data_IF_247053624621
#
_entry.id   IF_247053624621
#
_cell.length_a   1.000
_cell.length_b   1.000
_cell.length_c   1.000
_cell.angle_alpha   90.00
_cell.angle_beta   90.00
_cell.angle_gamma   90.00
#
_symmetry.space_group_name_H-M   'P 1'
#
loop_
_entity.id
_entity.type
_entity.pdbx_description
1 polymer ?
#
# COMPACT_ATOMS: atom_id res chain seq x y z
N UNK A 1 -60.85 25.46 5.49
CA UNK A 1 -60.02 24.90 6.33
C UNK A 1 -58.83 24.01 5.40
N UNK A 2 -58.62 24.54 4.42
CA UNK A 2 -57.26 23.74 3.44
C UNK A 2 -55.95 23.55 4.16
N UNK A 3 -55.47 22.20 4.29
CA UNK A 3 -54.64 22.11 4.65
C UNK A 3 -53.29 21.72 3.76
N UNK A 4 -52.34 22.25 3.44
CA UNK A 4 -51.24 22.43 2.08
C UNK A 4 -50.59 21.53 2.85
N UNK A 5 -50.19 20.16 2.43
CA UNK A 5 -49.41 19.25 2.90
C UNK A 5 -48.24 19.19 1.70
N UNK A 6 -47.03 20.08 2.59
CA UNK A 6 -45.89 20.12 2.33
C UNK A 6 -45.11 18.84 1.77
N UNK A 7 -44.89 17.78 0.89
CA UNK A 7 -44.16 16.83 0.79
C UNK A 7 -42.77 17.42 0.21
N UNK A 8 -41.93 17.71 1.21
CA UNK A 8 -40.20 17.89 1.46
C UNK A 8 -39.96 16.47 0.37
N UNK A 9 -39.34 16.18 -0.83
CA UNK A 9 -38.98 14.95 -1.59
C UNK A 9 -37.56 15.22 -1.30
N UNK A 10 -37.17 14.75 -0.37
CA UNK A 10 -35.59 14.69 -0.20
C UNK A 10 -35.35 13.44 -1.48
N UNK A 11 -34.81 14.49 -2.22
CA UNK A 11 -33.78 13.58 -3.52
C UNK A 11 -32.31 13.01 -3.21
N UNK A 12 -32.40 12.61 -2.15
CA UNK A 12 -30.66 11.94 -1.88
C UNK A 12 -29.97 11.50 -2.97
N UNK A 13 -29.83 12.79 -3.93
CA UNK A 13 -28.47 12.55 -5.31
C UNK A 13 -27.21 12.45 -4.18
N UNK A 14 -27.66 10.60 -4.67
CA UNK A 14 -26.08 9.71 -4.10
C UNK A 14 -25.08 10.43 -5.13
N UNK A 15 -24.19 11.90 -5.20
CA UNK A 15 -23.05 12.19 -5.59
C UNK A 15 -22.05 10.93 -5.34
N UNK A 16 -21.96 10.09 -7.17
CA UNK A 16 -21.16 9.22 -7.00
C UNK A 16 -19.90 9.90 -6.82
N UNK A 17 -19.70 10.11 -5.34
CA UNK A 17 -17.57 9.98 -5.50
C UNK A 17 -16.56 9.49 -6.52
N UNK A 18 -16.46 9.81 -7.67
CA UNK A 18 -15.82 9.12 -8.38
C UNK A 18 -14.27 9.21 -8.14
N UNK A 19 -13.97 8.47 -7.46
CA UNK A 19 -12.30 8.14 -6.96
C UNK A 19 -11.54 8.78 -7.43
N UNK A 20 -10.73 9.95 -7.01
CA UNK A 20 -9.83 10.56 -7.59
C UNK A 20 -8.70 9.46 -8.30
N UNK A 21 -8.11 9.30 -9.44
CA UNK A 21 -6.98 8.10 -9.67
C UNK A 21 -6.08 9.38 -8.74
N UNK A 22 -5.19 8.47 -8.20
CA UNK A 22 -3.70 9.40 -7.43
C UNK A 22 -2.51 8.62 -8.55
N UNK A 23 -1.74 9.60 -8.67
CA UNK A 23 -0.87 9.69 -9.54
C UNK A 23 0.75 9.01 -8.98
N UNK A 24 1.59 8.01 -8.79
CA UNK A 24 2.37 8.25 -8.12
C UNK A 24 3.02 7.56 -8.68
N UNK A 25 4.78 7.78 -9.31
CA UNK A 25 5.92 7.07 -9.75
C UNK A 25 5.37 6.96 -11.08
N UNK A 26 4.63 7.53 -11.86
CA UNK A 26 4.51 7.08 -13.45
C UNK A 26 2.30 6.26 -13.58
N UNK A 27 2.70 5.84 -12.25
CA UNK A 27 1.47 4.58 -12.03
C UNK A 27 0.38 5.41 -11.77
N UNK A 28 -0.82 4.91 -12.11
CA UNK A 28 -2.20 5.32 -11.84
C UNK A 28 -2.81 4.82 -10.66
N UNK A 29 -2.97 4.97 -9.55
CA UNK A 29 -3.52 4.20 -8.59
C UNK A 29 -4.96 4.10 -8.43
N UNK A 30 -5.86 3.55 -8.54
CA UNK A 30 -7.09 3.26 -8.37
C UNK A 30 -7.98 2.77 -7.39
N UNK A 31 -8.91 3.26 -6.73
CA UNK A 31 -9.82 2.42 -5.81
C UNK A 31 -11.07 2.68 -5.86
N UNK A 32 -12.17 1.60 -5.86
CA UNK A 32 -11.81 0.29 -5.71
C UNK A 32 -11.50 -0.03 -7.27
N UNK A 33 -10.72 -1.09 -7.65
CA UNK A 33 -10.60 -1.86 -8.57
C UNK A 33 -9.95 -3.45 -8.26
N UNK A 34 -10.09 -4.35 -9.64
CA UNK A 34 -9.71 -5.33 -9.22
C UNK A 34 -8.08 -5.50 -9.76
N UNK A 35 -7.61 -6.48 -9.86
CA UNK A 35 -6.51 -6.90 -10.48
C UNK A 35 -6.33 -7.29 -11.97
N UNK A 36 -7.37 -7.38 -12.39
CA UNK A 36 -7.24 -6.92 -13.85
C UNK A 36 -7.17 -5.67 -14.21
N UNK A 37 -7.86 -5.36 -13.48
CA UNK A 37 -8.10 -3.40 -14.30
C UNK A 37 -6.36 -2.54 -13.89
N UNK A 38 -5.78 -3.31 -12.83
CA UNK A 38 -4.53 -2.73 -12.13
C UNK A 38 -3.65 -3.42 -13.50
N UNK A 39 -3.29 -4.63 -13.73
CA UNK A 39 -2.71 -5.20 -14.65
C UNK A 39 -2.82 -4.64 -15.83
N UNK A 40 -3.73 -4.38 -16.82
CA UNK A 40 -4.39 -3.74 -18.31
C UNK A 40 -3.73 -1.87 -18.21
N UNK A 41 -3.85 -1.64 -16.86
CA UNK A 41 -3.73 -0.15 -16.98
C UNK A 41 -2.13 0.18 -16.86
N UNK A 42 -1.62 -0.53 -16.02
CA UNK A 42 -0.18 -0.49 -15.66
C UNK A 42 0.63 -1.51 -16.41
N UNK A 43 0.34 -2.09 -17.13
CA UNK A 43 1.09 -3.11 -18.10
C UNK A 43 2.30 -4.13 -16.95
N UNK A 44 0.99 -4.70 -16.18
CA UNK A 44 2.18 -5.43 -15.22
C UNK A 44 2.52 -6.80 -15.37
N UNK A 45 3.76 -7.61 -14.88
CA UNK A 45 4.52 -8.69 -15.30
C UNK A 45 3.69 -9.39 -14.32
N UNK A 46 3.81 -10.39 -14.02
CA UNK A 46 3.64 -11.89 -13.35
C UNK A 46 4.02 -13.03 -12.87
N UNK A 47 4.51 -13.07 -11.83
CA UNK A 47 5.40 -14.09 -11.06
C UNK A 47 4.81 -15.07 -10.32
N UNK A 48 4.78 -16.46 -10.72
CA UNK A 48 3.80 -17.45 -10.02
C UNK A 48 4.83 -17.30 -8.36
N UNK A 49 4.05 -18.30 -7.23
CA UNK A 49 2.41 -18.11 -7.62
C UNK A 49 2.20 -16.67 -6.78
N UNK A 50 0.80 -15.62 -7.77
CA UNK A 50 0.49 -14.27 -7.45
C UNK A 50 1.15 -13.17 -7.02
N UNK A 51 2.21 -13.04 -7.98
CA UNK A 51 2.65 -11.57 -7.34
C UNK A 51 2.99 -11.49 -9.13
N UNK A 52 2.10 -10.05 -9.08
CA UNK A 52 2.05 -9.08 -10.00
C UNK A 52 2.60 -8.05 -9.78
N UNK A 53 3.52 -7.54 -10.53
CA UNK A 53 4.94 -6.63 -10.30
C UNK A 53 4.87 -6.04 -11.68
N UNK A 54 5.45 -4.34 -11.75
CA UNK A 54 6.46 -3.64 -12.29
C UNK A 54 7.71 -3.00 -12.06
N UNK A 55 8.62 -3.11 -12.95
CA UNK A 55 9.71 -2.65 -12.66
C UNK A 55 10.04 -1.22 -12.88
N UNK A 56 9.66 0.08 -12.21
CA UNK A 56 9.44 1.22 -12.74
C UNK A 56 11.23 2.06 -13.05
N UNK A 57 11.09 3.29 -13.93
CA UNK A 57 12.85 3.99 -13.39
C UNK A 57 12.73 3.94 -12.17
N UNK A 58 14.41 4.22 -12.23
CA UNK A 58 15.07 4.39 -10.83
C UNK A 58 15.11 2.49 -9.97
N UNK A 59 14.95 1.54 -10.90
CA UNK A 59 14.39 0.33 -9.92
C UNK A 59 13.39 0.57 -9.01
N UNK A 60 12.57 1.05 -8.93
CA UNK A 60 11.27 1.27 -8.22
C UNK A 60 10.95 -0.23 -8.80
N UNK A 61 10.25 -0.64 -7.55
CA UNK A 61 9.39 -1.69 -8.21
C UNK A 61 8.29 -1.75 -7.81
N UNK A 62 7.13 -1.71 -7.94
CA UNK A 62 6.01 -1.55 -7.86
C UNK A 62 4.88 -2.81 -7.87
N UNK A 63 4.76 -3.54 -6.90
CA UNK A 63 4.08 -4.73 -6.34
C UNK A 63 2.21 -4.35 -6.35
N UNK A 64 1.44 -5.12 -6.42
CA UNK A 64 -0.05 -5.76 -6.20
C UNK A 64 -0.60 -6.07 -4.59
N UNK A 65 -1.29 -5.94 -3.65
CA UNK A 65 -2.18 -6.51 -3.05
C UNK A 65 -3.15 -6.69 -3.36
N UNK A 66 -3.55 -7.79 -2.94
CA UNK A 66 -5.21 -8.04 -3.29
C UNK A 66 -5.81 -8.99 -1.78
N UNK A 67 -7.38 -9.03 -2.18
CA UNK A 67 -7.95 -10.31 -1.28
C UNK A 67 -7.87 -11.33 -2.08
N UNK A 68 -7.08 -12.64 -0.76
CA UNK A 68 -6.32 -13.54 -1.27
C UNK A 68 -7.41 -15.10 -0.33
N UNK A 69 -7.02 -15.95 -0.97
CA UNK A 69 -7.09 -17.14 -0.01
C UNK A 69 -5.81 -18.18 0.28
N UNK A 70 -5.80 -18.55 0.93
CA UNK A 70 -4.46 -19.89 0.93
C UNK A 70 -3.96 -20.56 -0.06
N UNK A 71 -5.14 -20.84 -1.01
CA UNK A 71 -5.10 -22.01 -1.93
C UNK A 71 -4.82 -21.35 -3.17
N UNK A 72 -5.12 -19.78 -3.19
CA UNK A 72 -4.33 -18.45 -4.46
C UNK A 72 -3.07 -18.92 -4.46
N UNK A 73 -2.37 -19.85 -3.73
CA UNK A 73 -0.79 -19.81 -3.43
C UNK A 73 -0.08 -21.01 -3.61
N UNK A 74 -0.91 -22.56 -3.98
CA UNK A 74 -0.60 -23.14 -3.90
C UNK A 74 0.25 -23.79 -5.83
N UNK A 75 -0.30 -23.27 -6.56
CA UNK A 75 -0.27 -23.31 -7.40
C UNK A 75 0.65 -22.44 -8.38
N UNK A 76 2.32 -22.94 -8.42
CA UNK A 76 3.29 -22.38 -8.78
C UNK A 76 3.47 -22.48 -10.65
N UNK A 77 2.42 -22.99 -11.31
CA UNK A 77 2.30 -23.15 -12.39
C UNK A 77 0.94 -22.27 -13.33
N UNK A 78 0.36 -21.84 -12.25
CA UNK A 78 -1.21 -21.15 -12.50
C UNK A 78 -1.43 -19.63 -13.08
N UNK A 79 -1.46 -19.64 -14.46
CA UNK A 79 -2.07 -18.19 -14.95
C UNK A 79 -2.29 -16.92 -14.37
N UNK A 80 -1.85 -16.08 -14.50
CA UNK A 80 -2.44 -14.75 -14.24
C UNK A 80 -3.68 -14.43 -14.13
N UNK A 81 -4.57 -15.19 -15.08
CA UNK A 81 -5.62 -14.88 -14.77
C UNK A 81 -6.32 -15.25 -13.98
N UNK A 82 -6.47 -16.39 -13.38
CA UNK A 82 -6.62 -16.60 -12.32
C UNK A 82 -7.53 -15.98 -10.89
N UNK A 83 -6.28 -14.77 -10.84
CA UNK A 83 -6.37 -13.83 -10.01
C UNK A 83 -7.21 -12.66 -10.22
N UNK A 84 -7.05 -12.34 -11.70
CA UNK A 84 -7.84 -11.29 -12.31
C UNK A 84 -9.35 -10.68 -11.33
N UNK A 85 -10.02 -11.35 -10.76
CA UNK A 85 -11.33 -10.77 -10.21
C UNK A 85 -11.22 -11.09 -8.63
N UNK A 86 -9.96 -10.90 -8.40
CA UNK A 86 -9.55 -10.58 -7.12
C UNK A 86 -9.53 -9.11 -6.91
N UNK A 87 -10.41 -8.68 -5.37
CA UNK A 87 -10.52 -7.50 -5.53
C UNK A 87 -8.77 -6.62 -5.22
N UNK A 88 -8.60 -5.40 -5.44
CA UNK A 88 -7.10 -5.01 -5.02
C UNK A 88 -7.33 -4.18 -3.60
N UNK A 89 -6.58 -4.04 -2.96
CA UNK A 89 -6.68 -3.77 -1.91
C UNK A 89 -4.92 -2.92 -1.58
N UNK A 90 -4.13 -3.13 -1.93
CA UNK A 90 -2.84 -2.22 -2.09
C UNK A 90 -2.19 -1.93 -3.36
N UNK A 91 -1.65 -0.71 -3.13
CA UNK A 91 -0.58 -0.90 -4.34
C UNK A 91 1.03 -0.45 -3.01
N UNK A 92 2.12 -1.31 -3.85
CA UNK A 92 3.14 -1.25 -2.79
C UNK A 92 4.08 -1.14 -3.86
N UNK A 93 5.31 0.03 -3.53
CA UNK A 93 6.32 0.48 -4.35
C UNK A 93 7.55 0.04 -3.43
N UNK A 94 8.70 -0.27 -3.71
CA UNK A 94 9.50 -0.49 -3.02
C UNK A 94 11.06 0.15 -3.57
N UNK A 95 11.78 0.55 -3.08
CA UNK A 95 13.36 1.24 -3.61
C UNK A 95 14.19 1.32 -2.90
N UNK A 96 15.17 1.85 -3.30
CA UNK A 96 16.66 2.02 -2.32
C UNK A 96 16.63 3.26 -2.16
N UNK A 97 16.54 3.44 -0.32
CA UNK A 97 16.81 4.00 0.33
C UNK A 97 17.95 4.77 0.28
N UNK A 98 18.23 6.22 0.04
CA UNK A 98 19.44 6.81 -0.04
C UNK A 98 19.14 8.05 1.04
N UNK A 99 20.44 8.51 1.60
CA UNK A 99 20.55 9.48 2.73
C UNK A 99 19.53 10.91 2.05
N UNK A 100 18.69 11.21 3.00
CA UNK A 100 17.53 12.05 2.72
C UNK A 100 16.29 11.77 1.85
N UNK A 101 15.83 10.42 0.96
CA UNK A 101 15.23 9.95 0.72
C UNK A 101 13.71 9.76 1.20
N UNK A 102 13.45 9.33 2.73
CA UNK A 102 13.04 9.39 3.25
C UNK A 102 11.92 11.05 3.41
N UNK A 103 12.68 11.55 3.81
CA UNK A 103 11.94 13.28 3.81
C UNK A 103 11.55 13.57 2.62
N UNK A 104 12.24 13.30 1.64
CA UNK A 104 11.88 13.91 0.14
C UNK A 104 10.53 13.12 -0.87
N UNK A 105 10.43 11.88 -0.05
CA UNK A 105 9.20 11.05 -0.23
C UNK A 105 8.10 11.32 0.58
N UNK A 106 8.10 11.76 1.70
CA UNK A 106 7.21 12.22 2.94
C UNK A 106 6.53 13.40 2.54
N UNK A 107 7.66 14.35 1.91
CA UNK A 107 6.93 16.49 1.13
C UNK A 107 6.58 15.67 -0.47
N UNK A 108 6.96 14.64 -0.98
CA UNK A 108 5.95 14.45 -2.11
C UNK A 108 5.08 13.58 -2.09
N UNK A 109 4.40 12.80 -1.11
CA UNK A 109 3.74 12.41 -0.22
C UNK A 109 2.67 13.02 0.14
N UNK A 110 2.58 14.23 1.03
CA UNK A 110 1.78 15.16 1.22
C UNK A 110 1.51 15.72 0.38
N UNK A 111 2.22 16.28 -0.75
CA UNK A 111 1.93 17.38 -1.62
C UNK A 111 0.71 16.24 -2.37
N UNK A 112 0.83 15.14 -2.45
CA UNK A 112 -0.04 14.07 -3.78
C UNK A 112 -0.98 14.21 -2.84
N UNK A 113 -1.12 14.15 -1.16
CA UNK A 113 -2.54 13.64 -0.47
C UNK A 113 -3.12 14.88 0.05
N UNK A 114 -2.56 16.37 -0.14
CA UNK A 114 -3.09 17.64 0.12
C UNK A 114 -2.95 17.72 2.05
N UNK A 115 -2.57 17.02 2.44
CA UNK A 115 -2.17 17.01 4.00
C UNK A 115 -0.88 16.75 4.56
N UNK A 116 -0.09 17.14 5.83
CA UNK A 116 1.10 16.39 6.20
C UNK A 116 0.93 14.79 6.80
N UNK A 117 1.81 14.11 6.88
CA UNK A 117 1.64 12.75 7.16
C UNK A 117 2.10 12.94 8.59
N UNK A 118 2.00 12.37 9.23
CA UNK A 118 2.39 11.87 10.91
C UNK A 118 3.22 10.65 10.93
N UNK A 119 4.56 11.42 11.26
CA UNK A 119 6.04 10.67 11.39
C UNK A 119 5.72 9.86 12.82
N UNK A 120 5.93 8.57 12.89
CA UNK A 120 6.29 8.02 13.68
C UNK A 120 7.54 7.49 14.07
N UNK A 121 8.16 6.95 14.33
CA UNK A 121 9.72 5.89 14.84
C UNK A 121 8.45 4.37 15.80
N UNK A 122 8.85 3.09 14.75
CA UNK A 122 7.82 2.04 15.76
C UNK A 122 8.90 1.14 15.14
N UNK A 123 8.81 0.29 16.03
CA UNK A 123 9.21 -1.04 16.11
C UNK A 123 8.84 -2.28 15.56
N UNK A 124 9.66 -2.39 14.47
CA UNK A 124 9.08 -3.72 13.62
C UNK A 124 9.47 -4.45 14.08
N UNK A 125 7.94 -5.51 14.17
CA UNK A 125 7.62 -6.77 14.28
C UNK A 125 8.54 -7.49 13.77
N UNK A 126 9.77 -7.52 14.44
CA UNK A 126 10.56 -8.81 13.36
C UNK A 126 9.64 -9.78 13.87
N UNK A 127 8.71 -10.60 13.25
CA UNK A 127 8.93 -12.19 13.38
C UNK A 127 8.87 -12.84 14.83
N UNK A 128 8.00 -13.62 15.49
CA UNK A 128 8.16 -14.37 16.52
C UNK A 128 9.24 -15.24 16.76
N UNK A 129 10.60 -15.56 15.61
CA UNK A 129 11.35 -16.11 15.24
C UNK A 129 13.20 -15.97 15.78
N UNK A 130 13.31 -14.53 16.12
CA UNK A 130 14.23 -14.13 16.33
C UNK A 130 14.67 -13.56 17.86
N UNK A 131 15.67 -14.29 18.36
CA UNK A 131 15.85 -14.43 20.02
C UNK A 131 16.64 -12.70 20.30
N UNK A 132 16.08 -12.69 21.79
CA UNK A 132 16.81 -11.17 21.81
C UNK A 132 18.20 -11.17 21.83
N UNK A 133 19.30 -12.04 21.83
CA UNK A 133 20.79 -11.61 21.42
C UNK A 133 20.59 -11.01 20.28
N UNK A 134 20.03 -12.09 18.91
CA UNK A 134 20.26 -11.49 17.98
C UNK A 134 19.64 -10.31 17.46
N UNK A 135 18.66 -9.82 18.16
CA UNK A 135 17.81 -8.47 17.88
C UNK A 135 19.01 -7.21 18.53
N UNK A 136 20.07 -7.80 19.45
CA UNK A 136 20.44 -6.35 19.71
C UNK A 136 22.00 -6.34 18.58
N UNK A 137 21.90 -7.18 17.91
CA UNK A 137 22.86 -6.80 16.85
C UNK A 137 22.55 -6.76 15.16
N UNK A 138 21.25 -6.56 15.34
CA UNK A 138 20.64 -5.80 14.18
C UNK A 138 20.87 -4.52 13.92
N UNK A 139 21.54 -3.52 13.32
CA UNK A 139 21.88 -2.33 12.52
C UNK A 139 20.85 -1.16 12.73
N UNK A 140 19.84 -1.54 13.05
CA UNK A 140 18.30 -0.94 13.37
C UNK A 140 17.59 -1.80 14.05
N UNK A 141 17.29 -1.46 15.99
CA UNK A 141 17.00 -2.71 16.54
C UNK A 141 15.19 -3.32 16.13
N UNK A 142 15.41 -3.34 14.99
CA UNK A 142 13.92 -3.46 14.35
C UNK A 142 13.37 -2.30 13.80
N UNK A 143 13.74 -1.10 14.73
CA UNK A 143 13.09 -0.15 14.41
C UNK A 143 13.55 0.68 13.21
N UNK A 144 12.17 1.29 12.73
CA UNK A 144 12.31 2.16 11.53
C UNK A 144 11.10 3.46 11.59
N UNK A 145 11.57 4.39 10.60
CA UNK A 145 10.42 5.24 10.04
C UNK A 145 9.27 5.16 9.53
N UNK A 146 7.99 5.37 10.26
CA UNK A 146 7.05 5.25 9.42
C UNK A 146 6.33 6.52 9.18
N UNK A 147 5.77 7.21 8.24
CA UNK A 147 5.03 8.09 7.89
C UNK A 147 3.62 7.56 7.59
N UNK A 148 2.20 7.89 7.85
CA UNK A 148 1.30 7.90 7.76
C UNK A 148 0.09 9.18 7.55
N UNK A 149 -0.79 8.49 6.55
CA UNK A 149 -1.69 9.85 6.09
C UNK A 149 -2.99 8.59 5.31
N UNK A 150 -4.03 9.70 5.03
CA UNK A 150 -4.82 9.29 4.31
C UNK A 150 -5.46 10.43 3.35
N UNK A 151 -5.84 9.51 2.14
CA UNK A 151 -6.76 10.84 1.20
C UNK A 151 -8.11 11.02 1.75
N UNK A 152 -8.76 11.99 1.20
CA UNK A 152 -10.21 12.81 1.29
C UNK A 152 -10.83 11.40 1.13
N UNK A 153 -10.77 10.69 0.40
CA UNK A 153 -11.48 9.36 -0.49
C UNK A 153 -11.60 7.73 0.20
N UNK A 154 -10.27 7.99 1.78
CA UNK A 154 -10.09 7.11 2.16
C UNK A 154 -8.99 6.00 2.08
N UNK A 155 -8.29 6.37 0.88
CA UNK A 155 -6.90 6.22 0.71
C UNK A 155 -6.15 6.14 1.89
N UNK A 156 -5.62 5.16 2.08
CA UNK A 156 -4.40 5.28 3.65
C UNK A 156 -3.00 5.06 2.69
N UNK A 157 -2.53 6.22 3.36
CA UNK A 157 -0.82 6.33 2.65
C UNK A 157 -0.06 6.20 3.61
N UNK A 158 1.23 5.02 3.52
CA UNK A 158 2.32 5.12 4.37
C UNK A 158 3.48 4.84 3.62
N UNK A 159 4.51 5.75 4.18
CA UNK A 159 5.75 5.81 3.80
C UNK A 159 6.63 4.65 4.98
N UNK A 160 7.49 4.29 4.92
CA UNK A 160 8.19 3.23 5.65
C UNK A 160 9.63 2.79 5.29
N UNK A 161 10.58 3.32 6.35
CA UNK A 161 12.22 2.41 6.35
C UNK A 161 11.99 1.14 6.39
N UNK A 162 12.46 0.01 5.59
CA UNK A 162 12.83 -1.64 5.85
C UNK A 162 13.57 -1.43 6.99
N UNK A 163 13.13 -2.20 7.81
CA UNK A 163 14.23 -2.19 9.10
C UNK A 163 14.83 -3.56 8.47
N UNK A 164 16.64 -3.24 8.77
CA UNK A 164 17.57 -4.23 8.30
C UNK A 164 17.44 -5.25 9.19
N UNK A 165 17.95 -6.56 9.14
CA UNK A 165 18.57 -7.70 9.66
C UNK A 165 20.22 -7.56 9.65
N UNK A 166 20.50 -6.97 8.55
CA UNK A 166 22.18 -6.74 8.80
C UNK A 166 23.08 -5.76 7.75
N UNK A 167 24.03 -5.62 7.79
CA UNK A 167 24.86 -4.31 7.08
C UNK A 167 24.73 -4.84 5.58
N UNK A 168 24.75 -6.02 5.42
CA UNK A 168 24.77 -6.95 3.90
C UNK A 168 23.65 -6.17 3.20
N UNK A 169 22.42 -6.30 3.98
CA UNK A 169 21.06 -5.64 3.01
C UNK A 169 21.54 -4.16 2.74
N UNK A 170 21.03 -3.98 1.51
CA UNK A 170 20.74 -2.48 0.99
C UNK A 170 19.51 -1.72 2.43
N UNK A 171 19.72 -0.42 2.40
CA UNK A 171 18.63 0.23 3.24
C UNK A 171 17.44 0.30 2.04
N UNK A 172 15.82 -0.01 2.16
CA UNK A 172 14.99 0.06 1.39
C UNK A 172 14.16 1.18 2.07
N UNK A 173 12.99 1.58 1.22
CA UNK A 173 11.68 2.62 1.50
C UNK A 173 10.70 1.93 0.79
N UNK A 174 9.30 1.62 1.64
CA UNK A 174 8.11 0.97 0.88
C UNK A 174 7.42 2.02 1.18
N UNK A 175 6.40 2.50 -0.21
CA UNK A 175 5.00 3.62 -0.32
C UNK A 175 3.89 2.65 -0.29
N UNK A 176 3.24 2.08 0.57
CA UNK A 176 2.02 1.53 0.18
C UNK A 176 0.55 2.76 0.24
N UNK A 177 -0.33 1.89 -0.29
CA UNK A 177 -1.44 3.19 -0.75
C UNK A 177 -2.61 1.63 -0.20
N UNK A 178 -2.92 1.64 0.39
CA UNK A 178 -4.54 1.20 1.02
C UNK A 178 -5.64 1.51 1.06
N UNK A 179 -6.71 0.24 0.75
CA UNK A 179 -8.05 0.19 0.82
C UNK A 179 -8.91 -0.73 0.18
N UNK A 180 -10.26 -0.82 1.42
CA UNK A 180 -10.96 -1.58 1.46
C UNK A 180 -10.07 -2.68 2.36
N UNK A 181 -9.53 -2.18 2.91
CA UNK A 181 -8.84 -3.70 3.72
C UNK A 181 -9.00 -2.95 5.78
N UNK A 182 -9.11 -3.67 6.59
CA UNK A 182 -9.40 -2.76 7.94
C UNK A 182 -7.99 -2.96 8.25
N UNK A 183 -7.88 -1.42 9.40
CA UNK A 183 -6.77 -0.85 10.09
C UNK A 183 -5.90 -2.48 10.74
N UNK A 184 -6.15 -3.35 11.28
CA UNK A 184 -5.48 -4.39 12.03
C UNK A 184 -4.78 -5.05 10.72
N UNK A 185 -5.36 -4.76 10.00
CA UNK A 185 -4.61 -6.26 8.72
C UNK A 185 -3.43 -5.01 8.13
N UNK A 186 -3.97 -3.33 8.06
CA UNK A 186 -3.01 -2.43 7.55
C UNK A 186 -1.22 -2.93 8.27
N UNK A 187 -1.85 -2.41 9.72
CA UNK A 187 -0.97 -2.50 9.95
C UNK A 187 0.27 -3.85 10.42
N UNK A 188 -0.83 -5.06 10.57
CA UNK A 188 0.11 -6.43 10.24
C UNK A 188 0.99 -6.01 8.84
N UNK A 189 0.49 -5.23 7.96
CA UNK A 189 1.65 -5.63 6.47
C UNK A 189 2.26 -4.46 6.42
N UNK A 190 1.82 -3.31 6.91
CA UNK A 190 3.28 -2.61 7.17
C UNK A 190 4.20 -2.57 7.99
N UNK A 191 4.19 -3.95 9.23
CA UNK A 191 5.01 -3.91 10.02
C UNK A 191 5.33 -5.02 9.38
N UNK A 192 5.22 -5.99 8.75
CA UNK A 192 5.63 -7.24 8.57
C UNK A 192 7.33 -6.94 8.12
N UNK A 193 8.02 -8.01 8.20
CA UNK A 193 9.46 -7.59 7.58
C UNK A 193 9.37 -8.77 6.48
N UNK A 194 10.56 -7.99 5.15
CA UNK A 194 10.35 -8.13 3.99
C UNK A 194 11.15 -9.27 3.84
#
# INVERSE_FOLDING_TARGET
MKHILLILVLTTHLIRVTAQPIQYRGVKILFPSTVKGACERNKLGFKPPGFYYAQLADSVIMSLGYVYTMADFYNETQPASVLYDRQLTTYLFKFEDKTGRFEVEQKNLEMLIGRRLTLSNEEGSSSINYTSEKRKQMPVFGNFRLARGATKDGVFVFLREVPRLSYKQKPLLQVFFFKNIPPEEIEIRVHAMD
#
